data_IF_127664130461
#
_entry.id   IF_127664130461
#
_cell.length_a   1.000
_cell.length_b   1.000
_cell.length_c   1.000
_cell.angle_alpha   90.00
_cell.angle_beta   90.00
_cell.angle_gamma   90.00
#
_symmetry.space_group_name_H-M   'P 1'
#
loop_
_entity.id
_entity.type
_entity.pdbx_description
1 polymer ?
#
# COMPACT_ATOMS: atom_id res chain seq x y z
N UNK A 1 25.26 -5.41 -14.80
CA UNK A 1 26.24 -6.74 -15.54
C UNK A 1 25.24 -8.25 -14.97
N UNK A 2 24.65 -8.74 -15.67
CA UNK A 2 23.58 -10.15 -15.42
C UNK A 2 24.18 -10.86 -14.46
N UNK A 3 23.12 -12.22 -13.58
CA UNK A 3 23.53 -13.07 -12.96
C UNK A 3 24.38 -14.12 -14.01
N UNK A 4 25.51 -14.53 -12.94
CA UNK A 4 25.64 -15.82 -13.91
C UNK A 4 24.88 -17.09 -13.82
N UNK A 5 24.28 -17.13 -15.03
CA UNK A 5 23.51 -18.16 -15.41
C UNK A 5 23.69 -19.44 -14.90
N UNK A 6 25.23 -20.10 -14.59
CA UNK A 6 25.87 -21.47 -14.13
C UNK A 6 24.81 -21.23 -12.75
N UNK A 7 24.76 -20.75 -11.79
CA UNK A 7 24.28 -20.73 -10.81
C UNK A 7 22.71 -20.76 -10.45
N UNK A 8 21.91 -21.56 -9.54
CA UNK A 8 21.24 -20.67 -9.66
C UNK A 8 20.72 -19.40 -9.26
N UNK A 9 19.31 -19.08 -9.75
CA UNK A 9 19.18 -17.36 -9.44
C UNK A 9 18.86 -17.37 -7.72
N UNK A 10 18.57 -15.88 -7.67
CA UNK A 10 18.28 -15.39 -6.24
C UNK A 10 16.78 -15.92 -6.14
N UNK A 11 16.41 -16.41 -4.80
CA UNK A 11 15.12 -17.34 -4.68
C UNK A 11 13.59 -15.66 -5.13
N UNK A 12 12.54 -15.66 -5.08
CA UNK A 12 11.71 -14.45 -4.92
C UNK A 12 11.66 -14.13 -3.41
N UNK A 13 11.65 -12.98 -3.47
CA UNK A 13 11.04 -12.29 -1.95
C UNK A 13 9.81 -13.58 -1.07
N UNK A 14 9.91 -13.84 -0.15
CA UNK A 14 8.92 -14.65 0.84
C UNK A 14 8.30 -13.73 1.77
N UNK A 15 7.04 -13.73 2.00
CA UNK A 15 6.30 -13.09 2.97
C UNK A 15 6.72 -13.36 3.92
N UNK A 16 7.37 -12.39 5.37
CA UNK A 16 7.76 -12.71 6.47
C UNK A 16 7.12 -11.96 7.56
N UNK A 17 6.16 -11.79 8.35
CA UNK A 17 5.80 -10.71 9.00
C UNK A 17 6.19 -11.42 10.07
N UNK A 18 5.99 -9.88 10.86
CA UNK A 18 6.54 -9.76 12.28
C UNK A 18 5.43 -9.08 13.15
N UNK A 19 5.11 -9.85 13.87
CA UNK A 19 3.95 -9.64 15.23
C UNK A 19 4.78 -8.56 15.80
N UNK A 20 4.17 -7.61 15.90
CA UNK A 20 4.66 -6.39 16.83
C UNK A 20 4.18 -6.09 17.61
N UNK A 21 2.49 -6.09 18.17
CA UNK A 21 2.07 -6.04 18.97
C UNK A 21 0.81 -7.08 18.60
N UNK A 22 -0.08 -6.38 19.77
CA UNK A 22 -1.79 -7.06 19.01
C UNK A 22 -2.29 -5.86 18.09
N UNK A 23 -2.55 -6.66 17.08
CA UNK A 23 -3.36 -6.05 15.83
C UNK A 23 -2.17 -5.10 15.50
N UNK A 24 -0.87 -5.35 15.48
CA UNK A 24 0.33 -4.49 14.44
C UNK A 24 1.21 -5.54 14.31
N UNK A 25 1.30 -5.22 12.96
CA UNK A 25 2.37 -6.24 12.12
C UNK A 25 3.02 -5.61 10.96
N UNK A 26 4.42 -5.85 10.92
CA UNK A 26 4.93 -5.45 10.39
C UNK A 26 5.84 -6.02 8.81
N UNK A 27 5.31 -6.10 7.72
CA UNK A 27 5.84 -7.10 6.63
C UNK A 27 7.09 -6.52 5.90
N UNK A 28 7.64 -6.85 5.84
CA UNK A 28 9.17 -6.57 4.58
C UNK A 28 8.44 -6.10 3.37
N UNK A 29 9.35 -5.35 2.63
CA UNK A 29 8.96 -5.47 1.22
C UNK A 29 9.35 -6.61 0.41
N UNK A 30 8.38 -7.27 -0.56
CA UNK A 30 7.83 -8.22 -1.60
C UNK A 30 8.80 -7.68 -2.49
N UNK A 31 9.59 -6.63 -2.77
CA UNK A 31 10.19 -6.24 -4.44
C UNK A 31 11.30 -7.42 -4.20
N UNK A 32 11.75 -7.53 -5.39
CA UNK A 32 13.40 -8.36 -5.64
C UNK A 32 14.51 -7.10 -5.08
N UNK A 33 14.46 -5.96 -5.12
CA UNK A 33 15.48 -4.92 -4.48
C UNK A 33 15.43 -5.26 -2.61
N UNK A 34 14.61 -5.76 -2.07
CA UNK A 34 14.90 -6.29 -0.94
C UNK A 34 15.16 -5.07 0.42
N UNK A 35 14.48 -4.09 -0.05
CA UNK A 35 14.57 -2.63 1.17
C UNK A 35 14.07 -1.78 0.22
N UNK A 36 13.58 -0.98 1.23
CA UNK A 36 12.63 0.22 0.72
C UNK A 36 11.77 1.37 1.38
N UNK A 37 11.46 2.01 1.39
CA UNK A 37 10.55 2.97 2.13
C UNK A 37 9.78 2.45 2.95
N UNK A 38 8.64 3.34 3.84
CA UNK A 38 8.26 3.16 4.96
C UNK A 38 6.99 3.29 4.52
N UNK A 39 5.80 2.88 5.17
CA UNK A 39 4.46 2.72 5.29
C UNK A 39 3.61 2.13 5.80
N UNK A 40 2.56 3.05 6.45
CA UNK A 40 1.55 2.26 7.33
C UNK A 40 0.26 2.47 6.93
N UNK A 41 -0.27 1.32 7.05
CA UNK A 41 -1.80 1.06 6.57
C UNK A 41 -2.90 0.96 7.69
N UNK A 42 -3.37 1.03 8.02
CA UNK A 42 -5.00 1.24 8.85
C UNK A 42 -6.43 0.45 8.23
N UNK A 43 -6.63 -0.65 8.78
CA UNK A 43 -7.86 -1.15 8.53
C UNK A 43 -8.51 -2.37 9.10
N UNK A 44 -9.76 -2.20 8.93
CA UNK A 44 -10.44 -3.54 9.82
C UNK A 44 -9.70 -4.67 10.61
N UNK A 45 -10.47 -5.22 11.40
CA UNK A 45 -9.53 -6.57 11.64
C UNK A 45 -9.96 -7.82 10.96
N UNK A 46 -9.64 -8.06 10.55
CA UNK A 46 -9.26 -9.56 9.58
C UNK A 46 -8.28 -10.91 10.18
N UNK A 47 -7.76 -11.83 9.66
CA UNK A 47 -6.77 -12.62 9.79
C UNK A 47 -6.18 -12.70 8.37
N UNK A 48 -6.73 -12.39 7.02
CA UNK A 48 -6.44 -12.64 5.80
C UNK A 48 -5.63 -11.53 5.08
N UNK A 49 -4.65 -11.45 6.31
CA UNK A 49 -3.31 -10.10 5.97
C UNK A 49 -2.16 -11.00 5.02
N UNK A 50 -2.55 -12.25 4.50
CA UNK A 50 -1.13 -12.52 3.58
C UNK A 50 -2.05 -13.33 2.66
N UNK A 51 -3.00 -13.17 2.46
CA UNK A 51 -3.70 -14.09 1.59
C UNK A 51 -3.69 -13.60 -0.11
N UNK A 52 -3.92 -14.03 -0.92
CA UNK A 52 -4.64 -13.69 -2.47
C UNK A 52 -5.41 -14.68 -2.27
N UNK A 53 -6.30 -14.01 -3.32
CA UNK A 53 -7.91 -14.89 -3.20
C UNK A 53 -8.58 -14.34 -4.47
N UNK A 54 -8.26 -15.60 -5.63
CA UNK A 54 -8.97 -15.36 -6.96
C UNK A 54 -7.45 -13.97 -7.30
N UNK A 55 -6.43 -13.92 -7.51
CA UNK A 55 -5.83 -13.01 -8.10
C UNK A 55 -5.71 -11.34 -7.41
N UNK A 56 -6.73 -11.58 -6.46
CA UNK A 56 -6.46 -10.01 -5.50
C UNK A 56 -5.64 -10.65 -4.05
N UNK A 57 -4.55 -10.06 -4.24
CA UNK A 57 -3.47 -10.06 -2.69
C UNK A 57 -4.33 -9.27 -1.61
N UNK A 58 -3.85 -9.51 -0.23
CA UNK A 58 -4.59 -8.33 0.74
C UNK A 58 -3.62 -6.93 0.52
N UNK A 59 -4.04 -5.79 0.96
CA UNK A 59 -3.69 -4.92 1.06
C UNK A 59 -2.19 -4.79 1.96
N UNK A 60 -1.46 -5.60 2.72
CA UNK A 60 -0.43 -5.53 3.28
C UNK A 60 0.49 -6.05 2.21
N UNK A 61 0.33 -7.42 1.53
CA UNK A 61 0.75 -7.93 0.55
C UNK A 61 1.02 -7.25 -0.77
N UNK A 62 -0.01 -6.60 -1.35
CA UNK A 62 0.33 -5.02 -2.27
C UNK A 62 1.02 -4.37 -2.12
N UNK A 63 0.89 -3.54 -1.13
CA UNK A 63 2.09 -2.59 -0.94
C UNK A 63 3.57 -3.06 -0.31
N UNK A 64 3.53 -4.17 0.15
CA UNK A 64 5.00 -4.93 0.34
C UNK A 64 5.39 -5.13 -1.07
N UNK A 65 5.02 -5.71 -2.17
CA UNK A 65 5.31 -5.89 -3.73
C UNK A 65 5.11 -4.52 -4.06
N UNK A 66 4.67 -3.32 -3.85
CA UNK A 66 5.44 -2.25 -4.60
C UNK A 66 6.32 -1.67 -3.82
N UNK A 67 7.14 -2.43 -3.07
CA UNK A 67 8.83 -2.25 -2.36
C UNK A 67 8.51 -1.19 -0.88
N UNK A 68 7.26 -1.69 -0.55
CA UNK A 68 7.60 -0.78 0.99
C UNK A 68 7.97 -1.92 2.02
N UNK A 69 8.36 -1.14 3.28
CA UNK A 69 8.18 -1.98 4.50
C UNK A 69 7.14 -1.20 4.93
N UNK A 70 5.89 -2.40 5.25
CA UNK A 70 4.70 -2.08 5.63
C UNK A 70 4.55 -2.27 7.26
N UNK A 71 3.88 -1.18 7.74
CA UNK A 71 3.02 -1.91 9.30
C UNK A 71 1.87 -1.93 9.18
N UNK A 72 1.13 -2.59 9.05
CA UNK A 72 -0.47 -2.95 9.49
C UNK A 72 -0.51 -2.57 11.10
N UNK A 73 -1.85 -1.88 10.94
CA UNK A 73 -2.57 -1.72 12.27
C UNK A 73 -3.75 -1.94 11.88
N UNK A 74 -3.90 -2.63 12.61
CA UNK A 74 -5.94 -3.28 12.89
C UNK A 74 -7.19 -2.72 13.64
N UNK A 75 -8.19 -2.55 13.81
CA UNK A 75 -8.95 -2.09 14.74
C UNK A 75 -8.61 -2.51 15.89
N UNK A 76 -8.64 -3.40 16.68
CA UNK A 76 -8.40 -4.04 17.76
C UNK A 76 -6.86 -3.61 18.40
N UNK A 77 -5.96 -2.84 17.79
CA UNK A 77 -4.71 -2.08 18.02
C UNK A 77 -5.53 -0.77 18.48
N UNK A 78 -6.47 0.04 18.24
CA UNK A 78 -7.16 1.47 18.58
C UNK A 78 -8.45 1.19 18.79
N UNK A 79 -8.59 0.61 20.06
CA UNK A 79 -9.90 0.35 20.57
C UNK A 79 -10.09 1.60 21.71
N UNK A 80 -9.26 2.57 21.82
CA UNK A 80 -9.30 3.62 22.32
C UNK A 80 -8.64 5.12 21.91
N UNK A 81 -9.35 6.38 21.71
CA UNK A 81 -8.49 7.02 20.51
C UNK A 81 -6.71 8.00 21.66
N UNK A 82 -6.99 7.54 23.13
CA UNK A 82 -5.73 7.55 23.51
C UNK A 82 -4.60 6.78 23.61
N UNK A 83 -4.69 5.69 22.88
CA UNK A 83 -3.72 4.58 22.29
C UNK A 83 -3.21 4.75 21.11
N UNK A 84 -3.88 5.86 20.50
CA UNK A 84 -3.11 6.28 18.80
C UNK A 84 -2.30 6.58 19.01
N UNK A 85 -1.41 7.75 20.03
CA UNK A 85 -0.08 7.99 20.00
C UNK A 85 1.36 6.87 20.31
N UNK A 86 0.50 6.41 21.34
CA UNK A 86 1.84 4.69 21.47
C UNK A 86 1.57 3.83 20.46
N UNK A 87 0.27 3.64 19.66
CA UNK A 87 0.06 2.61 18.57
C UNK A 87 1.39 2.79 17.31
N UNK A 88 0.90 4.68 16.57
CA UNK A 88 1.40 5.17 15.94
C UNK A 88 3.07 5.42 16.13
N UNK A 89 3.31 5.47 17.29
CA UNK A 89 5.26 5.24 17.76
C UNK A 89 5.57 4.29 17.84
N UNK A 90 4.82 3.27 18.07
CA UNK A 90 5.08 1.62 18.26
C UNK A 90 5.33 1.40 16.69
N UNK A 91 4.27 1.39 16.03
CA UNK A 91 4.82 1.34 14.35
C UNK A 91 5.67 2.02 13.64
N UNK A 92 5.95 3.12 13.57
CA UNK A 92 7.20 3.80 13.71
C UNK A 92 8.49 3.51 14.24
N UNK A 93 8.70 3.06 15.13
CA UNK A 93 9.94 2.42 15.84
C UNK A 93 9.82 1.13 14.96
N UNK A 94 9.01 0.40 15.19
CA UNK A 94 9.42 -1.07 14.20
C UNK A 94 9.76 -0.70 12.62
N UNK A 95 9.28 0.50 11.89
CA UNK A 95 9.92 0.48 10.78
C UNK A 95 11.37 0.59 10.58
N UNK A 96 11.76 1.85 11.45
CA UNK A 96 12.68 1.93 12.17
C UNK A 96 14.13 1.35 12.19
N UNK A 97 13.50 0.71 13.05
CA UNK A 97 14.27 -1.17 13.50
C UNK A 97 14.45 -2.25 12.66
N UNK A 98 13.38 -1.91 11.38
CA UNK A 98 13.77 -2.94 10.14
C UNK A 98 15.19 -2.59 9.58
N UNK A 99 15.80 -3.80 9.36
CA UNK A 99 16.93 -3.65 8.47
C UNK A 99 16.65 -3.38 6.65
N UNK A 100 15.30 -3.80 6.75
CA UNK A 100 15.33 -3.55 4.96
C UNK A 100 14.55 -2.11 4.88
N UNK A 101 14.64 -1.35 5.84
CA UNK A 101 14.07 0.40 5.43
C UNK A 101 15.33 1.11 4.79
N UNK A 102 15.07 1.59 4.13
CA UNK A 102 16.08 2.46 2.98
C UNK A 102 15.92 3.66 4.44
N UNK A 103 17.56 4.43 4.38
CA UNK A 103 17.93 5.41 5.49
C UNK A 103 16.90 6.80 5.16
N UNK A 104 16.90 7.63 6.29
CA UNK A 104 16.39 8.80 5.57
C UNK A 104 15.36 8.34 5.17
N UNK A 105 14.11 7.52 5.39
CA UNK A 105 13.25 6.90 5.05
C UNK A 105 12.03 8.02 5.66
N UNK A 106 10.86 8.85 5.31
CA UNK A 106 9.70 9.18 5.27
C UNK A 106 8.54 8.03 5.19
N UNK A 107 7.44 8.48 6.27
CA UNK A 107 6.48 7.54 6.23
C UNK A 107 5.25 8.36 5.40
N UNK A 108 4.17 7.11 4.99
CA UNK A 108 2.95 7.74 4.76
C UNK A 108 1.95 6.52 5.31
N UNK A 109 0.83 7.38 5.25
CA UNK A 109 -0.23 6.12 5.66
C UNK A 109 -1.91 5.99 4.80
N UNK A 110 -1.75 5.21 4.78
CA UNK A 110 -3.10 4.91 3.90
C UNK A 110 -4.01 4.03 5.02
N UNK A 111 -5.56 4.99 4.72
CA UNK A 111 -6.44 4.51 5.71
C UNK A 111 -7.54 4.07 4.95
N UNK A 112 -7.86 2.41 5.29
CA UNK A 112 -9.09 2.09 4.16
C UNK A 112 -10.21 1.83 5.40
N UNK A 113 -10.71 2.87 6.48
CA UNK A 113 -11.13 2.86 7.62
C UNK A 113 -11.25 4.86 7.75
N UNK A 114 -12.20 5.58 7.50
CA UNK A 114 -12.28 6.72 8.15
C UNK A 114 -12.39 6.76 9.44
N UNK A 115 -12.88 5.88 9.92
CA UNK A 115 -13.46 6.05 11.81
C UNK A 115 -11.73 5.61 12.34
N UNK A 116 -10.31 5.07 11.56
CA UNK A 116 -9.43 4.73 12.28
C UNK A 116 -9.21 5.83 12.06
N UNK A 117 -8.94 6.79 10.67
CA UNK A 117 -8.01 7.73 10.35
C UNK A 117 -8.72 8.69 11.36
N UNK A 118 -9.58 9.32 11.76
CA UNK A 118 -10.45 10.07 12.81
C UNK A 118 -9.54 9.58 14.32
N UNK A 119 -9.79 8.63 14.71
CA UNK A 119 -8.60 7.86 15.92
C UNK A 119 -6.59 8.58 15.49
N UNK A 120 -6.40 8.52 14.94
CA UNK A 120 -5.05 9.14 14.51
C UNK A 120 -4.65 10.71 13.80
N UNK A 121 -5.37 10.57 12.94
CA UNK A 121 -5.46 12.37 12.58
C UNK A 121 -4.71 13.47 13.13
N UNK A 122 -5.09 13.59 14.29
CA UNK A 122 -4.93 14.89 15.28
C UNK A 122 -3.28 14.24 16.26
N UNK A 123 -3.10 12.75 16.20
CA UNK A 123 -1.92 12.54 16.19
C UNK A 123 -0.71 12.31 15.54
N UNK A 124 -0.76 11.64 13.96
CA UNK A 124 -0.34 11.77 12.73
C UNK A 124 0.95 13.33 12.58
N UNK A 125 0.35 14.41 12.67
CA UNK A 125 0.89 15.95 12.84
C UNK A 125 2.10 16.24 14.12
N UNK A 126 2.16 15.14 14.92
CA UNK A 126 3.30 15.05 15.61
C UNK A 126 4.27 14.40 15.30
N UNK A 127 4.27 13.48 14.78
CA UNK A 127 5.50 12.62 13.71
C UNK A 127 5.95 13.84 12.59
N UNK A 128 7.08 13.98 12.45
CA UNK A 128 7.18 14.62 11.86
C UNK A 128 7.78 13.88 9.83
N UNK A 129 7.80 12.50 10.56
CA UNK A 129 8.31 11.85 9.45
C UNK A 129 7.20 11.43 8.72
N UNK A 130 5.96 11.88 9.07
CA UNK A 130 4.91 11.43 8.23
C UNK A 130 4.48 12.59 7.27
N UNK A 131 4.62 12.37 6.12
CA UNK A 131 4.26 13.10 5.32
C UNK A 131 2.67 13.18 4.30
N UNK A 132 2.69 12.49 4.46
CA UNK A 132 1.37 12.34 3.65
C UNK A 132 0.15 11.08 4.46
N UNK A 133 -1.04 11.25 3.97
CA UNK A 133 -2.09 10.35 4.37
C UNK A 133 -3.03 10.17 3.28
N UNK A 134 -3.17 8.85 2.95
CA UNK A 134 -4.51 8.87 2.03
C UNK A 134 -5.66 8.13 2.82
N UNK A 135 -6.65 8.52 2.68
CA UNK A 135 -8.12 8.00 3.61
C UNK A 135 -9.02 7.59 2.43
N UNK A 136 -9.63 6.44 2.23
CA UNK A 136 -10.97 5.94 1.69
C UNK A 136 -12.22 6.17 3.06
N UNK A 137 -13.65 7.08 2.44
CA UNK A 137 -14.67 6.99 2.99
C UNK A 137 -15.72 6.79 2.31
N UNK A 138 -16.75 6.74 2.71
CA UNK A 138 -18.16 7.38 1.85
C UNK A 138 -18.59 8.72 1.91
N UNK A 139 -18.92 9.21 0.96
CA UNK A 139 -19.04 10.76 0.88
C UNK A 139 -20.35 11.57 1.38
N UNK A 140 -20.70 10.66 2.48
CA UNK A 140 -21.39 11.01 3.41
C UNK A 140 -20.48 11.42 4.52
N UNK A 141 -19.39 10.40 4.52
CA UNK A 141 -18.50 11.23 5.75
C UNK A 141 -17.37 11.95 5.37
N UNK A 142 -17.52 13.23 4.29
CA UNK A 142 -16.80 13.87 3.60
C UNK A 142 -16.82 15.08 5.05
N UNK A 143 -17.60 15.31 5.33
CA UNK A 143 -17.93 16.13 6.50
C UNK A 143 -17.32 15.99 8.11
N UNK A 144 -17.14 14.67 8.47
CA UNK A 144 -16.93 14.14 10.05
C UNK A 144 -15.47 13.33 9.60
N UNK A 145 -14.84 13.40 8.64
CA UNK A 145 -13.19 13.44 8.33
C UNK A 145 -12.02 14.58 8.53
N UNK A 146 -11.84 13.92 9.83
CA UNK A 146 -10.57 14.78 10.63
C UNK A 146 -9.29 14.83 9.48
N UNK A 147 -9.64 16.90 9.63
CA UNK A 147 -8.72 17.33 8.58
C UNK A 147 -7.42 16.91 9.76
N UNK A 148 -5.51 17.14 8.68
CA UNK A 148 -4.45 16.80 9.13
C UNK A 148 -3.68 17.94 8.58
N UNK A 149 -2.41 18.47 9.56
CA UNK A 149 -1.62 19.30 8.38
C UNK A 149 -0.64 19.04 7.96
N UNK A 150 -0.71 17.76 7.06
CA UNK A 150 -0.19 16.32 6.29
C UNK A 150 -0.96 16.75 5.28
N UNK A 151 -0.60 16.87 4.18
CA UNK A 151 -0.92 16.61 2.39
C UNK A 151 -2.08 14.95 2.95
N UNK A 152 -3.15 15.06 2.07
CA UNK A 152 -4.30 13.98 2.44
C UNK A 152 -4.59 13.70 0.93
N UNK A 153 -4.87 12.80 1.01
CA UNK A 153 -5.62 12.50 -0.91
C UNK A 153 -7.00 11.66 -0.14
N UNK A 154 -8.07 11.85 -0.41
CA UNK A 154 -9.60 11.34 -0.12
C UNK A 154 -9.67 10.43 -1.20
N UNK A 155 -10.55 8.96 -1.20
CA UNK A 155 -11.25 8.95 -2.15
C UNK A 155 -12.67 8.27 -1.63
N UNK A 156 -13.44 8.88 -2.21
CA UNK A 156 -14.80 8.70 -1.76
C UNK A 156 -15.90 7.99 -2.67
N UNK A 157 -16.48 7.10 -1.98
CA UNK A 157 -17.32 5.89 -2.44
C UNK A 157 -19.00 6.82 -2.47
N UNK A 158 -19.48 6.21 -3.74
CA UNK A 158 -20.89 7.56 -4.01
C UNK A 158 -20.11 8.76 -3.97
N UNK A 159 -21.31 9.50 -4.31
CA UNK A 159 -22.00 11.30 -4.92
C UNK A 159 -21.83 11.24 -6.33
N UNK A 160 -21.62 12.44 -7.01
CA UNK A 160 -21.95 12.87 -8.59
C UNK A 160 -20.00 12.46 -9.00
N UNK A 161 -20.51 11.83 -10.39
CA UNK A 161 -18.92 11.80 -11.11
C UNK A 161 -19.20 13.16 -11.85
N UNK A 162 -18.21 13.45 -12.18
CA UNK A 162 -17.02 14.55 -11.66
C UNK A 162 -17.57 15.73 -12.20
N UNK A 163 -17.56 16.95 -11.52
CA UNK A 163 -16.89 17.93 -11.52
C UNK A 163 -15.58 18.61 -10.74
N UNK A 164 -14.20 18.11 -11.12
CA UNK A 164 -13.41 18.42 -10.75
C UNK A 164 -13.24 17.93 -9.59
N UNK A 165 -11.23 17.52 -9.42
CA UNK A 165 -10.42 17.15 -8.51
C UNK A 165 -10.61 18.74 -7.36
N UNK A 166 -11.33 18.68 -6.16
CA UNK A 166 -11.20 19.74 -5.52
C UNK A 166 -9.80 19.44 -4.65
N UNK A 167 -8.81 20.91 -4.90
CA UNK A 167 -7.80 20.61 -3.97
C UNK A 167 -8.14 21.72 -2.80
N UNK A 168 -8.52 21.40 -2.00
CA UNK A 168 -8.86 22.66 -0.84
C UNK A 168 -7.39 22.24 0.48
N UNK A 169 -7.07 23.02 0.57
CA UNK A 169 -6.69 23.24 2.04
C UNK A 169 -5.59 22.17 1.97
N UNK A 170 -4.86 21.57 0.95
CA UNK A 170 -4.01 20.62 0.96
C UNK A 170 -4.50 18.87 0.70
N UNK A 171 -5.36 19.30 0.65
CA UNK A 171 -6.38 17.94 0.53
C UNK A 171 -6.81 18.15 -1.25
N UNK A 172 -6.44 16.50 -1.55
CA UNK A 172 -7.29 16.15 -2.66
C UNK A 172 -8.18 15.04 -2.89
N UNK A 173 -9.16 15.61 -3.43
CA UNK A 173 -10.42 14.35 -3.10
C UNK A 173 -10.87 13.71 -4.16
N UNK A 174 -10.95 12.38 -4.96
CA UNK A 174 -11.81 11.49 -5.53
C UNK A 174 -13.01 11.01 -5.50
N UNK A 175 -14.33 10.61 -6.12
CA UNK A 175 -15.31 10.77 -5.87
C UNK A 175 -15.29 9.20 -6.93
N UNK A 176 -16.25 8.13 -6.01
CA UNK A 176 -16.34 6.64 -7.34
C UNK A 176 -17.93 6.49 -7.45
N UNK A 177 -18.50 6.88 -7.98
CA UNK A 177 -19.92 7.29 -8.42
C UNK A 177 -20.52 5.83 -8.38
N UNK A 178 -20.23 4.64 -8.70
CA UNK A 178 -20.48 3.86 -8.72
C UNK A 178 -20.06 2.58 -7.13
N UNK A 179 -19.01 3.32 -6.51
CA UNK A 179 -18.41 2.32 -5.58
C UNK A 179 -19.72 2.15 -4.31
N UNK A 180 -20.18 1.05 -3.77
CA UNK A 180 -21.05 0.87 -3.08
C UNK A 180 -20.71 1.68 -1.79
N UNK A 181 -19.47 1.54 -1.22
CA UNK A 181 -18.87 1.87 0.47
C UNK A 181 -17.38 2.40 0.28
N UNK A 182 -17.18 2.95 0.79
CA UNK A 182 -15.47 2.92 1.39
C UNK A 182 -14.81 1.96 1.34
N UNK A 183 -15.13 0.79 1.29
CA UNK A 183 -14.31 -0.69 1.21
C UNK A 183 -14.41 -1.17 -0.34
N UNK A 184 -14.66 -0.12 -0.95
CA UNK A 184 -13.79 -0.67 -2.55
C UNK A 184 -12.84 -0.67 -2.79
N UNK A 185 -11.93 -0.35 -2.24
CA UNK A 185 -10.37 -1.22 -1.96
C UNK A 185 -10.03 -1.81 -0.66
N UNK A 186 -10.93 -2.45 -0.23
CA UNK A 186 -10.56 -3.35 1.26
C UNK A 186 -10.82 -4.62 0.17
N UNK A 187 -9.88 -5.50 0.18
CA UNK A 187 -9.69 -6.81 -0.45
C UNK A 187 -10.56 -8.12 0.45
N UNK A 188 -11.06 -8.92 -0.51
CA UNK A 188 -11.77 -9.86 0.78
C UNK A 188 -13.30 -9.64 0.83
N UNK A 189 -13.65 -8.17 0.92
CA UNK A 189 -14.85 -7.67 1.22
C UNK A 189 -15.96 -7.79 -0.20
N UNK A 190 -17.37 -7.62 0.15
CA UNK A 190 -18.56 -7.72 -0.76
C UNK A 190 -18.69 -6.12 -1.59
N UNK A 191 -17.94 -5.12 -1.01
CA UNK A 191 -17.93 -3.83 -1.59
C UNK A 191 -16.58 -3.74 -2.49
N UNK A 192 -15.70 -4.45 -2.23
CA UNK A 192 -14.25 -4.63 -3.25
C UNK A 192 -14.65 -4.34 -4.62
N UNK A 193 -14.02 -3.27 -5.79
CA UNK A 193 -14.42 -2.91 -6.92
C UNK A 193 -12.98 -3.32 -7.41
N UNK A 194 -12.85 -4.26 -8.11
CA UNK A 194 -11.20 -4.42 -8.58
C UNK A 194 -11.06 -2.69 -9.48
N UNK A 195 -11.81 -2.30 -10.49
CA UNK A 195 -11.56 -1.29 -11.38
C UNK A 195 -11.27 0.15 -10.35
N UNK A 196 -12.24 0.07 -9.46
CA UNK A 196 -11.97 1.62 -8.83
C UNK A 196 -10.70 1.27 -7.39
N UNK A 197 -10.95 0.19 -7.14
CA UNK A 197 -9.72 0.05 -6.22
C UNK A 197 -8.04 0.17 -7.21
N UNK A 198 -8.40 -0.48 -8.12
CA UNK A 198 -6.81 -0.19 -9.36
C UNK A 198 -6.88 0.98 -9.59
N UNK A 199 -7.54 2.17 -10.06
CA UNK A 199 -7.51 3.39 -10.45
C UNK A 199 -6.92 4.00 -8.80
N UNK A 200 -7.72 3.98 -7.88
CA UNK A 200 -7.52 4.80 -6.76
C UNK A 200 -5.83 4.18 -6.03
N UNK A 201 -5.37 2.69 -6.28
CA UNK A 201 -4.08 2.55 -6.10
C UNK A 201 -2.95 3.07 -6.88
N UNK A 202 -3.29 3.42 -7.65
CA UNK A 202 -2.58 4.27 -8.84
C UNK A 202 -2.24 5.54 -8.40
N UNK A 203 -3.70 6.50 -8.22
CA UNK A 203 -3.74 7.82 -7.81
C UNK A 203 -3.16 7.22 -6.16
N UNK A 204 -2.72 7.08 -5.63
CA UNK A 204 -2.50 6.76 -4.14
C UNK A 204 -0.58 6.36 -4.55
N UNK A 205 -0.31 5.87 -5.35
CA UNK A 205 1.47 5.61 -5.54
C UNK A 205 1.73 6.55 -5.82
N UNK A 206 1.02 7.15 -7.06
CA UNK A 206 1.57 8.71 -7.29
C UNK A 206 1.67 9.56 -6.23
N UNK A 207 0.47 9.93 -5.43
CA UNK A 207 0.79 10.97 -4.09
C UNK A 207 1.96 11.07 -3.29
N UNK A 208 2.20 9.35 -2.74
CA UNK A 208 2.50 9.06 -1.61
C UNK A 208 4.47 9.15 -2.38
N UNK A 209 4.51 8.32 -3.16
CA UNK A 209 5.88 8.49 -3.92
C UNK A 209 6.22 9.72 -4.05
N UNK A 210 5.80 10.64 -4.69
CA UNK A 210 6.11 12.08 -4.62
C UNK A 210 6.46 12.79 -3.15
N UNK A 211 5.63 12.04 -2.22
CA UNK A 211 5.65 12.77 -0.99
C UNK A 211 6.93 11.99 0.15
N UNK A 212 7.42 10.73 -0.25
CA UNK A 212 7.62 9.58 0.57
C UNK A 212 9.32 10.00 0.05
N UNK A 213 9.21 10.05 -1.16
CA UNK A 213 10.36 10.18 -2.13
C UNK A 213 10.94 8.60 -2.98
N UNK A 214 9.58 7.96 -2.73
CA UNK A 214 10.01 7.10 -3.76
C UNK A 214 9.19 5.42 -2.97
N UNK A 215 9.03 4.18 -3.23
CA UNK A 215 10.26 3.68 -3.53
C UNK A 215 10.30 3.96 -5.19
N UNK A 216 11.14 4.01 -5.74
CA UNK A 216 11.36 4.09 -7.58
C UNK A 216 12.35 3.20 -7.71
N UNK A 217 11.98 2.52 -8.99
CA UNK A 217 12.48 1.33 -9.73
C UNK A 217 12.44 1.75 -11.31
N UNK A 218 13.78 1.34 -11.55
CA UNK A 218 14.35 1.46 -13.17
C UNK A 218 13.55 0.33 -13.93
N UNK A 219 12.58 0.46 -14.24
CA UNK A 219 11.83 -0.31 -15.24
C UNK A 219 12.28 -0.67 -16.55
N UNK A 220 12.76 -0.12 -17.16
CA UNK A 220 13.82 0.05 -18.72
C UNK A 220 14.70 -1.26 -17.90
N UNK A 221 15.79 -1.05 -17.03
CA UNK A 221 16.37 -1.90 -16.37
C UNK A 221 16.16 -3.62 -15.72
N UNK A 222 14.62 -3.21 -15.23
CA UNK A 222 14.49 -4.46 -14.75
C UNK A 222 13.52 -5.28 -16.71
N UNK A 223 13.14 -4.38 -17.44
CA UNK A 223 12.58 -5.30 -18.62
C UNK A 223 13.55 -5.71 -19.36
N UNK A 224 14.63 -5.03 -19.53
CA UNK A 224 16.31 -5.32 -20.00
C UNK A 224 16.44 -6.61 -19.68
N UNK A 225 16.61 -6.85 -18.06
CA UNK A 225 17.11 -8.22 -17.21
C UNK A 225 16.07 -9.23 -17.91
N UNK A 226 14.67 -8.82 -17.90
CA UNK A 226 13.72 -10.21 -18.27
C UNK A 226 13.91 -10.84 -19.54
N UNK A 227 14.01 -9.42 -20.68
CA UNK A 227 14.42 -9.72 -21.87
C UNK A 227 15.86 -10.56 -22.54
N UNK A 228 16.20 -10.10 -21.65
CA UNK A 228 18.05 -11.09 -21.53
C UNK A 228 18.35 -12.36 -21.43
N UNK A 229 17.60 -12.43 -20.02
CA UNK A 229 17.35 -14.05 -19.53
C UNK A 229 16.50 -14.92 -20.73
N UNK A 230 14.99 -14.00 -20.97
CA UNK A 230 14.31 -14.69 -21.97
C UNK A 230 14.57 -15.46 -23.39
N UNK A 231 15.37 -14.25 -24.20
CA UNK A 231 15.51 -14.33 -24.96
C UNK A 231 17.28 -14.21 -25.58
N UNK A 232 17.96 -14.01 -25.32
CA UNK A 232 19.50 -13.73 -25.00
C UNK A 232 20.38 -15.48 -24.53
N UNK A 233 20.00 -15.52 -23.08
CA UNK A 233 20.75 -16.66 -22.35
C UNK A 233 19.58 -17.58 -22.31
N UNK A 234 18.47 -17.35 -22.66
CA UNK A 234 17.27 -18.54 -22.75
C UNK A 234 17.17 -19.72 -21.44
N UNK A 235 17.57 -18.82 -19.75
CA UNK A 235 17.59 -19.52 -19.11
C UNK A 235 16.12 -19.35 -18.65
N UNK A 236 15.27 -20.38 -18.50
CA UNK A 236 14.05 -20.43 -17.89
C UNK A 236 14.11 -20.24 -16.36
N UNK A 237 15.04 -20.60 -15.87
CA UNK A 237 15.23 -20.79 -14.08
C UNK A 237 15.38 -19.13 -14.14
N UNK A 238 16.16 -18.40 -14.50
CA UNK A 238 16.46 -16.98 -14.27
C UNK A 238 15.53 -16.24 -15.26
N UNK A 239 15.29 -16.56 -15.95
CA UNK A 239 13.29 -15.66 -16.39
C UNK A 239 12.29 -15.59 -15.47
N UNK A 240 12.14 -16.73 -14.64
CA UNK A 240 11.05 -17.28 -13.75
C UNK A 240 11.81 -15.99 -12.58
N UNK A 241 12.97 -16.16 -11.97
CA UNK A 241 13.22 -15.04 -11.07
C UNK A 241 13.25 -13.91 -11.24
N UNK A 242 12.82 -12.89 -12.45
CA UNK A 242 12.41 -11.82 -12.71
C UNK A 242 10.94 -11.35 -12.68
N UNK A 243 10.33 -12.81 -12.32
CA UNK A 243 8.80 -12.55 -12.22
C UNK A 243 8.41 -11.86 -10.87
N UNK A 244 7.28 -11.80 -10.80
CA UNK A 244 6.62 -12.14 -9.59
C UNK A 244 6.23 -13.22 -8.88
N UNK A 245 6.13 -13.85 -7.63
CA UNK A 245 5.39 -14.80 -7.34
C UNK A 245 3.93 -15.41 -7.48
N UNK A 246 3.33 -14.83 -8.10
CA UNK A 246 1.70 -14.99 -8.38
C UNK A 246 1.49 -14.00 -9.23
N UNK A 247 1.56 -13.64 -10.87
CA UNK A 247 1.04 -12.94 -11.84
C UNK A 247 -0.14 -12.77 -11.35
N UNK A 248 -0.68 -11.39 -10.87
CA UNK A 248 -2.06 -11.36 -11.17
C UNK A 248 -2.97 -10.82 -12.63
N UNK A 249 -3.42 -11.50 -13.20
CA UNK A 249 -4.20 -11.33 -14.49
C UNK A 249 -5.47 -10.49 -14.59
N UNK A 250 -5.26 -9.37 -14.68
CA UNK A 250 -6.44 -8.65 -15.40
C UNK A 250 -7.00 -8.82 -16.03
N UNK A 251 -8.14 -9.79 -15.64
CA UNK A 251 -9.44 -10.36 -16.28
C UNK A 251 -10.02 -9.22 -17.57
N UNK A 252 -9.45 -8.92 -18.28
CA UNK A 252 -10.26 -8.10 -19.15
C UNK A 252 -11.18 -8.72 -19.85
N UNK A 253 -12.86 -8.54 -19.74
CA UNK A 253 -14.23 -9.20 -19.91
C UNK A 253 -13.56 -8.79 -21.95
N UNK A 254 -13.63 -10.20 -22.03
CA UNK A 254 -14.13 -10.09 -23.43
C UNK A 254 -15.79 -9.88 -23.69
N UNK A 255 -15.73 -8.88 -24.58
CA UNK A 255 -17.13 -8.80 -24.91
C UNK A 255 -18.30 -9.70 -25.44
N UNK A 256 -18.74 -10.43 -25.16
CA UNK A 256 -19.50 -11.42 -26.09
C UNK A 256 -21.06 -10.90 -26.36
#
# INVERSE_FOLDING_TARGET
MYADISKPPAPLPKAEPQCISEGVTLLPPLSRRGYGKGLIILQHDSTQHLDIVEGVPSALIKWAEEGFVVVEIQAKALTNPSLATDVLQTALKALKDCSKLEKDSRFGVVAFDPTLWNKIAGVACIFPDIVGAVVYADSSDENTLEKSKIPMLCHLAGGQAPSETKKTEGITTYRYAKAKSFRLATPFHEDFDYWSESLSHTRNLTFLKSLIGGPYFDLEAIWDEHTYYEFADRSVEHTMSTMVDQPYVNHVPTTN
#
